data_IF_650158473157
#
_entry.id   IF_650158473157
#
_cell.length_a   1.000
_cell.length_b   1.000
_cell.length_c   1.000
_cell.angle_alpha   90.00
_cell.angle_beta   90.00
_cell.angle_gamma   90.00
#
_symmetry.space_group_name_H-M   'P 1'
#
loop_
_entity.id
_entity.type
_entity.pdbx_description
1 polymer ?
#
# COMPACT_ATOMS: atom_id res chain seq x y z
N UNK A 1 -11.80 19.81 -25.18
CA UNK A 1 -12.02 19.55 -24.07
C UNK A 1 -10.85 19.26 -23.57
N UNK A 2 -10.45 19.98 -22.33
CA UNK A 2 -9.04 19.05 -21.71
C UNK A 2 -10.01 18.24 -21.05
N UNK A 3 -9.28 16.80 -20.63
CA UNK A 3 -9.92 16.21 -19.75
C UNK A 3 -8.87 16.64 -18.25
N UNK A 4 -9.21 16.82 -17.48
CA UNK A 4 -8.34 17.22 -16.09
C UNK A 4 -8.29 15.97 -15.91
N UNK A 5 -6.96 15.70 -16.10
CA UNK A 5 -6.62 14.66 -14.84
C UNK A 5 -7.07 14.73 -13.80
N UNK A 6 -7.56 13.52 -12.81
CA UNK A 6 -7.68 13.79 -11.69
C UNK A 6 -7.08 13.03 -10.72
N UNK A 7 -6.52 14.09 -9.68
CA UNK A 7 -5.81 13.23 -8.93
C UNK A 7 -6.30 12.96 -7.49
N UNK A 8 -5.56 11.57 -7.10
CA UNK A 8 -6.37 10.51 -5.55
C UNK A 8 -5.27 10.94 -4.61
N UNK A 9 -5.80 11.00 -3.50
CA UNK A 9 -5.28 11.29 -2.35
C UNK A 9 -5.75 9.64 -1.82
N UNK A 10 -4.29 9.09 -1.15
CA UNK A 10 -4.57 8.17 -0.05
C UNK A 10 -4.02 8.85 0.57
N UNK A 11 -4.70 8.49 2.05
CA UNK A 11 -4.11 8.26 3.46
C UNK A 11 -3.90 6.94 4.31
N UNK A 12 -3.01 6.57 5.01
CA UNK A 12 -1.87 5.54 4.82
C UNK A 12 -1.04 4.52 4.12
N UNK A 13 0.24 4.44 4.82
CA UNK A 13 1.27 3.49 3.63
C UNK A 13 1.59 1.98 3.97
N UNK A 14 -0.17 1.78 4.79
CA UNK A 14 -0.48 0.07 5.06
C UNK A 14 -0.29 -0.35 3.80
N UNK A 15 -0.56 -1.98 3.67
CA UNK A 15 -0.84 -2.87 2.70
C UNK A 15 -1.77 -2.48 1.63
N UNK A 16 -3.00 -2.16 2.59
CA UNK A 16 -4.12 -1.66 1.69
C UNK A 16 -3.75 0.26 1.22
N UNK A 17 -2.68 1.12 1.28
CA UNK A 17 -2.20 2.21 0.70
C UNK A 17 -1.67 1.85 -0.40
N UNK A 18 -0.85 1.17 0.08
CA UNK A 18 0.29 0.63 -1.02
C UNK A 18 -0.37 -0.04 -2.37
N UNK A 19 -1.11 -1.18 -2.23
CA UNK A 19 -2.05 -1.68 -3.69
C UNK A 19 -2.83 -0.80 -3.99
N UNK A 20 -3.48 0.18 -3.33
CA UNK A 20 -4.92 1.13 -3.83
C UNK A 20 -3.63 1.71 -4.67
N UNK A 21 -2.24 2.45 -4.13
CA UNK A 21 -1.83 3.27 -5.42
C UNK A 21 -1.35 2.93 -6.31
N UNK A 22 -0.82 1.56 -6.00
CA UNK A 22 -0.29 0.83 -7.46
C UNK A 22 -1.70 0.58 -8.34
N UNK A 23 -2.82 0.35 -7.57
CA UNK A 23 -3.96 -0.04 -8.85
C UNK A 23 -4.28 1.40 -9.36
N UNK A 24 -4.40 2.57 -8.45
CA UNK A 24 -4.60 4.19 -9.01
C UNK A 24 -3.82 4.05 -10.65
N UNK A 25 -2.79 3.52 -9.79
CA UNK A 25 -1.55 3.95 -11.10
C UNK A 25 -1.28 3.28 -12.44
N UNK A 26 -2.07 2.37 -12.28
CA UNK A 26 -2.01 1.47 -13.73
C UNK A 26 -3.41 2.04 -14.21
N UNK A 27 -4.22 2.34 -13.15
CA UNK A 27 -5.54 2.97 -14.10
C UNK A 27 -5.59 4.48 -14.86
N UNK A 28 -4.31 4.91 -14.55
CA UNK A 28 -4.09 6.00 -14.97
C UNK A 28 -4.00 7.38 -14.15
N UNK A 29 -4.71 7.39 -13.15
CA UNK A 29 -4.24 8.66 -12.42
C UNK A 29 -3.48 8.76 -11.73
N UNK A 30 -3.18 9.84 -11.59
CA UNK A 30 -2.07 10.86 -10.36
C UNK A 30 -2.12 10.68 -9.16
N UNK A 31 -1.54 9.89 -8.27
CA UNK A 31 -1.55 9.45 -7.28
C UNK A 31 -0.72 10.17 -5.47
N UNK A 32 -1.26 10.53 -4.81
CA UNK A 32 -0.32 11.63 -3.43
C UNK A 32 -0.92 10.34 -2.84
N UNK A 33 0.24 10.33 -1.98
CA UNK A 33 -0.16 9.27 -0.78
C UNK A 33 0.74 9.60 0.25
N UNK A 34 0.05 9.83 1.89
CA UNK A 34 0.33 10.39 2.81
C UNK A 34 0.22 9.46 3.99
N UNK A 35 1.42 9.55 4.55
CA UNK A 35 1.36 8.29 5.74
C UNK A 35 2.46 9.26 7.06
N UNK A 36 1.71 9.37 7.80
CA UNK A 36 2.18 9.75 9.39
C UNK A 36 3.30 9.31 9.75
N UNK A 37 3.56 8.08 10.00
CA UNK A 37 4.88 7.46 10.53
C UNK A 37 6.15 7.76 9.17
N UNK A 38 7.35 7.50 9.86
CA UNK A 38 8.22 7.48 8.87
C UNK A 38 8.70 6.30 8.20
N UNK A 39 8.17 5.45 8.10
CA UNK A 39 8.18 4.10 7.31
C UNK A 39 6.67 3.64 7.27
N UNK A 40 6.92 2.79 5.51
CA UNK A 40 5.91 2.42 5.13
C UNK A 40 5.42 0.52 5.67
N UNK A 41 4.19 0.65 5.27
CA UNK A 41 4.12 -0.92 5.97
C UNK A 41 2.91 -1.28 7.18
N UNK A 42 2.42 0.07 7.83
CA UNK A 42 1.78 0.21 8.39
C UNK A 42 1.85 -0.74 9.87
N UNK A 43 1.22 -1.65 10.50
CA UNK A 43 1.08 -2.35 11.40
C UNK A 43 2.06 -3.40 10.99
N UNK A 44 2.63 -3.72 9.98
CA UNK A 44 4.08 -4.42 10.04
C UNK A 44 5.28 -3.65 9.74
N UNK A 45 5.14 -2.42 10.10
CA UNK A 45 6.38 -1.51 10.06
C UNK A 45 7.28 -1.95 11.60
N UNK A 46 8.80 -2.25 11.28
CA UNK A 46 9.57 -2.51 12.48
C UNK A 46 8.75 -1.42 13.87
N UNK A 47 8.71 -0.53 13.38
CA UNK A 47 8.16 0.20 14.89
C UNK A 47 6.90 0.32 15.59
N UNK A 48 5.96 -0.89 14.98
CA UNK A 48 4.71 -0.80 15.14
C UNK A 48 4.49 -2.29 15.54
N UNK A 49 5.21 -2.90 14.76
CA UNK A 49 4.88 -4.68 15.37
C UNK A 49 5.23 -5.00 16.22
N UNK A 50 4.91 -6.25 17.10
CA UNK A 50 5.00 -6.91 18.48
C UNK A 50 6.39 -7.77 17.89
N UNK A 51 7.42 -8.14 19.13
CA UNK A 51 8.77 -8.85 18.94
C UNK A 51 7.92 -10.02 18.67
N UNK A 52 8.60 -10.81 17.52
CA UNK A 52 7.93 -12.04 17.11
C UNK A 52 6.97 -12.54 15.96
N UNK A 53 6.00 -11.21 15.84
CA UNK A 53 5.09 -11.42 15.46
C UNK A 53 5.10 -11.88 13.98
N UNK A 54 4.67 -12.85 13.37
CA UNK A 54 4.54 -13.58 12.11
C UNK A 54 2.78 -13.39 11.83
N UNK A 55 2.93 -13.89 10.27
CA UNK A 55 1.80 -14.45 9.81
C UNK A 55 0.89 -15.15 10.10
N UNK A 56 -0.46 -15.48 10.18
CA UNK A 56 -1.32 -16.46 10.66
C UNK A 56 -1.32 -17.06 8.82
N UNK A 57 -1.19 -16.93 7.84
CA UNK A 57 -1.21 -17.52 7.03
C UNK A 57 -0.06 -17.63 5.79
N UNK A 58 0.11 -18.88 4.91
CA UNK A 58 1.46 -19.13 4.05
C UNK A 58 1.41 -17.75 3.57
N UNK A 59 3.15 -18.21 3.25
CA UNK A 59 3.76 -17.01 2.20
C UNK A 59 2.97 -16.88 0.94
N UNK A 60 2.35 -17.94 0.18
CA UNK A 60 2.13 -17.74 -0.99
C UNK A 60 0.12 -17.29 -0.94
N UNK A 61 -0.44 -17.61 0.36
CA UNK A 61 -1.88 -16.86 0.22
C UNK A 61 -1.88 -15.49 0.81
N UNK A 62 -0.49 -14.66 1.53
CA UNK A 62 -0.19 -13.27 2.10
C UNK A 62 0.50 -12.41 0.99
N UNK A 63 0.74 -13.11 -0.18
CA UNK A 63 1.16 -11.95 -1.43
C UNK A 63 0.15 -11.16 -2.95
N UNK A 64 0.13 -10.02 -2.88
CA UNK A 64 0.01 -9.85 -4.15
C UNK A 64 -0.71 -10.44 -5.36
N UNK A 65 -1.51 -10.32 -5.93
CA UNK A 65 -2.29 -11.38 -7.57
C UNK A 65 -1.20 -11.06 -8.19
N UNK A 66 -0.08 -10.22 -8.45
CA UNK A 66 0.68 -10.42 -9.34
C UNK A 66 2.18 -9.44 -9.30
N UNK A 67 2.69 -9.63 -7.86
CA UNK A 67 3.87 -9.88 -7.20
C UNK A 67 3.74 -11.06 -6.27
N UNK A 68 4.60 -12.27 -6.52
CA UNK A 68 4.17 -13.22 -6.06
C UNK A 68 5.67 -13.37 -4.93
N UNK A 69 6.03 -13.51 -3.72
CA UNK A 69 7.08 -13.16 -2.93
C UNK A 69 8.10 -15.47 -2.87
#
# INVERSE_FOLDING_TARGET
MKIQQKTIGIIGAGVSGLVTAKTMREHGFEVVLFEKETELGGVWTSTRRYPNVTTQNTRDTYTFSDFPM
#
